data_IF_561570850208
#
_entry.id   IF_561570850208
#
_cell.length_a   1.000
_cell.length_b   1.000
_cell.length_c   1.000
_cell.angle_alpha   90.00
_cell.angle_beta   90.00
_cell.angle_gamma   90.00
#
_symmetry.space_group_name_H-M   'P 1'
#
loop_
_entity.id
_entity.type
_entity.pdbx_description
1 polymer ?
#
# COMPACT_ATOMS: atom_id res chain seq x y z
N UNK A 1 28.13 51.46 35.04
CA UNK A 1 29.37 50.88 34.79
C UNK A 1 29.20 49.73 33.71
N UNK A 2 29.42 49.70 32.41
CA UNK A 2 29.93 48.60 31.24
C UNK A 2 31.22 48.00 31.88
N UNK A 3 31.53 46.34 31.61
CA UNK A 3 31.94 46.31 30.72
C UNK A 3 31.21 45.16 29.40
N UNK A 4 31.56 45.50 28.30
CA UNK A 4 31.46 45.01 27.33
C UNK A 4 32.49 43.38 26.82
N UNK A 5 31.33 42.01 26.65
CA UNK A 5 32.48 41.09 26.19
C UNK A 5 32.33 40.84 24.66
N UNK A 6 33.24 41.23 24.30
CA UNK A 6 33.75 40.59 22.47
C UNK A 6 32.70 39.52 22.14
N UNK A 7 32.44 39.28 21.21
CA UNK A 7 32.36 38.33 19.76
C UNK A 7 32.96 38.00 19.12
N UNK A 8 33.75 36.63 19.44
CA UNK A 8 34.57 35.75 19.04
C UNK A 8 33.76 35.68 17.28
N UNK A 9 34.09 35.84 16.46
CA UNK A 9 33.92 35.37 15.34
C UNK A 9 34.73 33.88 15.30
N UNK A 10 33.48 32.94 14.87
CA UNK A 10 33.72 31.15 14.66
C UNK A 10 33.17 30.90 13.25
N UNK A 11 34.17 31.15 12.31
CA UNK A 11 34.46 30.61 11.14
C UNK A 11 33.93 28.78 10.91
N UNK A 12 33.01 28.51 10.41
CA UNK A 12 32.68 27.42 10.17
C UNK A 12 33.28 26.76 8.58
N UNK A 13 34.29 26.57 8.87
CA UNK A 13 34.93 25.69 7.63
C UNK A 13 34.39 24.97 7.24
N UNK A 14 33.31 24.91 6.07
CA UNK A 14 32.51 23.98 5.77
C UNK A 14 32.89 23.64 3.96
N UNK A 15 33.77 22.79 3.67
CA UNK A 15 34.62 22.37 2.74
C UNK A 15 33.79 21.53 1.97
N UNK A 16 32.70 22.60 0.47
CA UNK A 16 31.84 22.20 0.14
C UNK A 16 32.91 21.36 -1.72
N UNK A 17 32.81 20.33 -1.63
CA UNK A 17 33.38 19.61 -2.55
C UNK A 17 31.97 19.74 -3.37
N UNK A 18 32.30 20.06 -4.99
CA UNK A 18 31.41 20.10 -6.14
C UNK A 18 30.75 18.84 -6.29
N UNK A 19 29.61 18.91 -7.40
CA UNK A 19 28.91 17.83 -7.48
C UNK A 19 30.12 17.05 -8.64
N UNK A 20 30.90 17.67 -9.58
CA UNK A 20 32.23 17.10 -10.52
C UNK A 20 33.12 16.29 -9.23
N UNK A 21 33.45 16.72 -8.34
CA UNK A 21 35.02 15.99 -7.84
C UNK A 21 33.87 14.86 -7.11
N UNK A 22 33.05 14.76 -6.77
CA UNK A 22 32.16 13.60 -6.24
C UNK A 22 32.13 12.53 -7.35
N UNK A 23 31.95 12.84 -8.61
CA UNK A 23 31.72 12.17 -9.45
C UNK A 23 33.35 11.35 -10.45
N UNK A 24 34.51 11.96 -10.53
CA UNK A 24 35.36 11.69 -10.51
C UNK A 24 36.32 11.11 -9.54
N UNK A 25 35.77 11.26 -8.24
CA UNK A 25 36.27 9.77 -7.40
C UNK A 25 35.52 8.18 -7.14
N UNK A 26 35.06 8.47 -7.85
CA UNK A 26 34.25 6.72 -8.14
C UNK A 26 35.10 6.16 -9.37
N UNK A 27 35.97 6.97 -10.25
CA UNK A 27 35.95 6.54 -11.60
C UNK A 27 37.35 5.80 -11.62
N UNK A 28 37.67 5.86 -10.32
CA UNK A 28 39.69 5.35 -10.05
C UNK A 28 39.77 3.70 -9.56
N UNK A 29 38.70 3.35 -8.70
CA UNK A 29 38.41 1.86 -8.39
C UNK A 29 38.16 0.76 -9.26
N UNK A 30 38.12 1.12 -10.52
CA UNK A 30 38.15 -0.19 -11.56
C UNK A 30 39.38 -0.59 -12.35
N UNK A 31 40.23 -1.00 -12.02
CA UNK A 31 41.67 -0.88 -12.83
C UNK A 31 42.78 -1.20 -11.67
N UNK A 32 42.74 -2.44 -11.52
CA UNK A 32 44.29 -2.71 -10.62
C UNK A 32 43.77 -4.04 -9.29
N UNK A 33 44.02 -5.46 -10.53
CA UNK A 33 44.11 -6.67 -9.44
C UNK A 33 44.19 -7.65 -10.30
N UNK A 34 44.57 -8.22 -11.32
CA UNK A 34 44.98 -9.29 -11.66
C UNK A 34 46.33 -10.37 -10.86
N UNK A 35 45.86 -10.83 -9.68
CA UNK A 35 46.77 -11.52 -9.58
C UNK A 35 46.10 -13.27 -8.72
N UNK A 36 46.74 -13.97 -9.15
CA UNK A 36 46.07 -15.04 -9.64
C UNK A 36 46.25 -15.91 -8.15
N UNK A 37 45.20 -16.40 -7.97
CA UNK A 37 45.07 -18.42 -6.90
C UNK A 37 44.61 -19.53 -7.73
N UNK A 38 45.20 -20.05 -8.18
CA UNK A 38 44.92 -21.54 -8.74
C UNK A 38 44.85 -22.36 -6.96
N UNK A 39 43.05 -22.35 -6.32
CA UNK A 39 42.99 -23.05 -5.05
C UNK A 39 42.17 -24.14 -5.84
N UNK A 40 42.35 -25.27 -5.65
CA UNK A 40 41.64 -26.35 -5.58
C UNK A 40 39.64 -26.33 -5.46
N UNK A 41 39.42 -26.29 -6.31
CA UNK A 41 37.57 -26.13 -6.27
C UNK A 41 37.40 -27.78 -5.15
N UNK A 42 37.54 -27.78 -4.26
CA UNK A 42 36.55 -28.94 -3.13
C UNK A 42 34.94 -28.62 -3.72
N UNK A 43 34.17 -30.06 -4.44
CA UNK A 43 33.06 -30.13 -4.67
C UNK A 43 32.07 -29.20 -3.09
N UNK A 44 32.14 -28.27 -3.36
CA UNK A 44 30.75 -27.32 -2.32
C UNK A 44 28.88 -28.43 -3.11
N UNK A 45 29.35 -29.36 -1.95
CA UNK A 45 27.82 -29.96 -2.22
C UNK A 45 26.22 -29.05 -1.61
N UNK A 46 26.23 -28.84 -2.90
CA UNK A 46 24.79 -28.22 -2.78
C UNK A 46 23.65 -28.80 -1.92
N UNK A 47 24.01 -28.84 -0.55
CA UNK A 47 22.34 -28.58 0.33
C UNK A 47 21.72 -28.16 -0.03
N UNK A 48 20.54 -28.43 -1.06
CA UNK A 48 19.65 -27.27 -1.30
C UNK A 48 18.91 -26.81 0.12
N UNK A 49 19.59 -25.65 -0.07
CA UNK A 49 18.76 -24.70 0.97
C UNK A 49 17.21 -24.41 1.21
N UNK A 50 16.53 -25.17 2.16
CA UNK A 50 15.37 -25.02 2.44
C UNK A 50 14.75 -23.63 2.23
N UNK A 51 13.75 -23.59 1.23
CA UNK A 51 13.30 -22.08 0.53
C UNK A 51 12.25 -21.63 1.64
N UNK A 52 12.62 -20.64 2.70
CA UNK A 52 11.81 -20.10 3.61
C UNK A 52 10.03 -19.85 2.22
N UNK A 53 8.98 -20.42 3.26
CA UNK A 53 7.62 -20.05 2.28
C UNK A 53 7.98 -18.56 2.32
N UNK A 54 7.28 -18.76 1.04
CA UNK A 54 7.00 -17.34 0.17
C UNK A 54 5.84 -16.22 1.00
N UNK A 55 6.50 -14.95 0.98
CA UNK A 55 5.58 -13.93 1.70
C UNK A 55 4.47 -14.10 0.76
N UNK A 56 3.24 -13.87 1.27
CA UNK A 56 1.73 -13.54 0.33
C UNK A 56 1.33 -12.38 0.74
N UNK A 57 0.48 -11.88 -0.24
CA UNK A 57 -0.71 -10.61 0.18
C UNK A 57 -1.81 -11.23 -0.29
N UNK A 58 -2.74 -11.38 0.78
CA UNK A 58 -4.35 -11.11 0.35
C UNK A 58 -4.72 -10.14 -0.83
N UNK A 59 -5.11 -10.62 -1.47
CA UNK A 59 -5.56 -9.25 -2.97
C UNK A 59 -7.58 -9.82 -2.68
N UNK A 60 -7.98 -9.10 -3.53
CA UNK A 60 -9.55 -9.44 -3.39
C UNK A 60 -9.75 -10.56 -4.14
N UNK A 61 -8.81 -10.90 -5.22
CA UNK A 61 -8.97 -12.57 -5.90
C UNK A 61 -8.28 -13.49 -5.38
N UNK A 62 -7.42 -12.95 -4.24
CA UNK A 62 -7.40 -14.35 -3.46
C UNK A 62 -5.63 -14.07 -3.18
N UNK A 63 -5.09 -15.22 -2.78
CA UNK A 63 -3.68 -14.46 -2.20
C UNK A 63 -2.33 -14.57 -3.82
N UNK A 64 -1.85 -13.91 -3.20
CA UNK A 64 -0.43 -13.53 -4.65
C UNK A 64 0.92 -13.55 -3.63
N UNK A 65 1.85 -14.13 -4.45
CA UNK A 65 3.05 -13.65 -3.70
C UNK A 65 3.40 -11.87 -3.68
N UNK A 66 3.97 -12.29 -2.48
CA UNK A 66 4.71 -10.39 -2.29
C UNK A 66 5.53 -9.81 -3.52
N UNK A 67 6.41 -10.63 -4.16
CA UNK A 67 7.34 -10.73 -5.45
C UNK A 67 6.49 -10.31 -6.35
N UNK A 68 5.19 -10.66 -6.83
CA UNK A 68 4.61 -10.52 -8.00
C UNK A 68 3.65 -9.60 -8.17
N UNK A 69 3.37 -8.66 -6.63
CA UNK A 69 2.82 -7.40 -6.83
C UNK A 69 3.14 -6.17 -8.21
N UNK A 70 4.47 -5.94 -8.25
CA UNK A 70 4.91 -4.94 -9.18
C UNK A 70 5.16 -3.60 -8.03
N UNK A 71 4.72 -2.43 -8.79
CA UNK A 71 5.04 -1.15 -8.17
C UNK A 71 3.47 -0.94 -7.44
N UNK A 72 3.36 -0.72 -6.19
CA UNK A 72 2.37 -0.43 -5.51
C UNK A 72 1.74 0.93 -4.88
N UNK A 73 0.31 1.81 -5.40
CA UNK A 73 0.28 2.31 -4.82
C UNK A 73 -0.94 2.27 -3.48
N UNK A 74 -0.43 2.69 -2.29
CA UNK A 74 -0.47 2.56 -0.91
C UNK A 74 -1.92 2.81 -0.83
N UNK A 75 -2.32 3.86 -0.67
CA UNK A 75 -3.61 4.59 -0.78
C UNK A 75 -4.77 4.77 -1.64
N UNK A 76 -5.50 4.31 -2.49
CA UNK A 76 -6.24 4.52 -3.56
C UNK A 76 -7.35 4.34 -3.31
N UNK A 77 -8.82 4.75 -3.81
CA UNK A 77 -10.27 4.32 -3.65
C UNK A 77 -10.75 4.25 -5.10
N UNK A 78 -10.94 3.20 -4.84
CA UNK A 78 -11.43 2.58 -6.32
C UNK A 78 -12.85 1.33 -6.36
N UNK A 79 -13.57 1.38 -6.63
CA UNK A 79 -14.35 3.03 -7.88
C UNK A 79 -15.14 3.30 -7.52
N UNK A 80 -15.50 3.33 -6.39
CA UNK A 80 -15.99 4.69 -5.45
C UNK A 80 -15.94 4.55 -4.33
N UNK A 81 -16.24 5.60 -3.89
CA UNK A 81 -16.10 6.46 -1.84
C UNK A 81 -18.05 7.06 -1.98
N UNK A 82 -18.40 6.34 -1.17
CA UNK A 82 -19.77 6.93 -0.89
C UNK A 82 -19.90 7.61 1.09
N UNK A 83 -20.31 8.89 1.30
CA UNK A 83 -19.46 9.34 2.61
C UNK A 83 -21.24 9.41 3.07
N UNK A 84 -22.40 9.15 2.06
CA UNK A 84 -23.55 9.38 2.70
C UNK A 84 -23.98 8.58 4.59
N UNK A 85 -23.56 7.61 4.22
CA UNK A 85 -23.95 7.16 5.97
C UNK A 85 -23.26 7.85 6.99
N UNK A 86 -22.15 8.68 6.67
CA UNK A 86 -21.46 9.10 8.14
C UNK A 86 -22.14 10.65 8.26
N UNK A 87 -23.46 10.48 6.96
CA UNK A 87 -23.95 12.40 7.17
C UNK A 87 -25.97 11.24 7.27
N UNK A 88 -25.79 10.51 8.24
CA UNK A 88 -26.92 9.69 8.04
C UNK A 88 -27.66 9.88 7.19
N UNK A 89 -27.36 9.81 6.29
CA UNK A 89 -28.27 9.53 4.77
C UNK A 89 -27.67 7.93 4.21
N UNK A 90 -29.18 7.81 3.94
CA UNK A 90 -28.86 5.96 2.75
C UNK A 90 -28.06 6.46 1.83
N UNK A 91 -27.15 5.55 1.25
CA UNK A 91 -26.51 5.63 0.08
C UNK A 91 -27.83 5.42 -1.32
N UNK A 92 -26.91 6.17 -2.30
CA UNK A 92 -28.22 6.10 -3.35
C UNK A 92 -27.96 4.46 -4.46
N UNK A 93 -28.56 3.86 -4.93
CA UNK A 93 -28.78 2.77 -5.39
C UNK A 93 -27.81 3.09 -6.68
N UNK A 94 -26.05 2.00 -6.35
CA UNK A 94 -25.16 1.93 -7.79
C UNK A 94 -25.48 1.34 -8.64
N UNK A 95 -26.40 0.88 -8.70
CA UNK A 95 -26.77 0.02 -9.83
C UNK A 95 -26.72 0.65 -11.59
N UNK A 96 -27.37 2.07 -11.28
CA UNK A 96 -27.57 3.47 -12.60
C UNK A 96 -26.14 3.83 -12.93
N UNK A 97 -25.25 3.48 -11.91
CA UNK A 97 -23.47 4.11 -11.64
C UNK A 97 -22.77 2.87 -12.04
N UNK A 98 -23.02 1.64 -11.71
CA UNK A 98 -22.15 0.56 -11.51
C UNK A 98 -20.93 0.62 -12.79
N UNK A 99 -21.82 0.43 -14.00
CA UNK A 99 -20.78 0.03 -15.37
C UNK A 99 -19.77 1.14 -15.57
N UNK A 100 -19.85 2.58 -15.25
CA UNK A 100 -19.33 3.67 -15.55
C UNK A 100 -18.41 3.65 -14.77
N UNK A 101 -18.56 3.83 -13.34
CA UNK A 101 -17.64 3.31 -12.30
C UNK A 101 -16.49 2.44 -12.54
N UNK A 102 -17.24 1.23 -13.02
CA UNK A 102 -16.06 -0.08 -13.15
C UNK A 102 -15.25 0.38 -14.45
N UNK A 103 -15.70 0.93 -15.52
CA UNK A 103 -15.38 1.41 -16.84
C UNK A 103 -14.31 1.97 -16.62
N UNK A 104 -14.09 3.29 -15.66
CA UNK A 104 -13.60 4.38 -15.53
C UNK A 104 -12.27 4.05 -14.97
N UNK A 105 -12.79 3.05 -13.78
CA UNK A 105 -11.75 2.67 -12.72
C UNK A 105 -10.93 1.40 -13.53
N UNK A 106 -11.22 0.54 -14.06
CA UNK A 106 -10.52 0.06 -14.96
C UNK A 106 -9.65 -0.04 -16.23
N UNK A 107 -10.13 1.59 -16.78
CA UNK A 107 -8.96 2.13 -17.63
C UNK A 107 -8.15 2.61 -17.08
N UNK A 108 -8.27 3.21 -15.51
CA UNK A 108 -7.44 4.25 -15.38
C UNK A 108 -6.28 3.20 -14.60
N UNK A 109 -6.46 2.19 -14.12
CA UNK A 109 -5.89 0.81 -13.33
C UNK A 109 -4.78 0.41 -14.55
N UNK A 110 -5.37 0.23 -15.68
CA UNK A 110 -4.63 -0.23 -16.76
C UNK A 110 -3.79 0.87 -17.49
N UNK A 111 -4.38 1.91 -17.48
CA UNK A 111 -3.23 3.14 -17.82
C UNK A 111 -1.80 3.25 -16.88
N UNK A 112 -2.38 3.55 -15.16
CA UNK A 112 -1.56 2.94 -14.35
C UNK A 112 -0.54 1.34 -14.86
N UNK A 113 -0.99 0.51 -15.24
CA UNK A 113 -0.09 -0.49 -15.44
C UNK A 113 0.62 -0.36 -16.47
N UNK A 114 0.11 0.40 -17.96
CA UNK A 114 0.82 0.58 -18.98
C UNK A 114 2.05 1.85 -18.81
N UNK A 115 2.28 2.00 -17.19
CA UNK A 115 3.50 3.51 -16.66
C UNK A 115 4.22 2.64 -16.28
N UNK A 116 4.22 1.06 -15.78
CA UNK A 116 5.26 0.43 -15.18
C UNK A 116 6.73 -0.29 -16.38
N UNK A 117 7.60 -0.59 -15.79
CA UNK A 117 8.97 -1.04 -16.70
C UNK A 117 8.28 -2.12 -16.88
N UNK A 118 9.25 -2.82 -17.90
CA UNK A 118 8.83 -4.16 -18.35
C UNK A 118 8.86 -5.46 -17.52
N UNK A 119 8.29 -6.63 -16.89
CA UNK A 119 8.29 -7.14 -15.85
C UNK A 119 8.26 -6.39 -14.41
N UNK A 120 7.87 -5.43 -14.11
CA UNK A 120 7.30 -4.59 -13.01
C UNK A 120 5.58 -4.51 -12.87
N UNK A 121 5.24 -5.27 -13.96
CA UNK A 121 3.80 -5.52 -14.12
C UNK A 121 3.29 -6.52 -13.47
N UNK A 122 2.44 -6.92 -12.77
CA UNK A 122 0.74 -5.65 -13.21
C UNK A 122 1.11 -4.69 -12.45
N UNK A 123 1.49 -4.52 -11.55
CA UNK A 123 1.23 -3.63 -10.28
C UNK A 123 0.19 -3.55 -9.47
N UNK A 124 -0.26 -3.08 -8.29
CA UNK A 124 -1.45 -3.28 -6.92
C UNK A 124 -1.07 -2.10 -6.53
N UNK A 125 -2.54 -2.05 -6.27
CA UNK A 125 -3.18 -0.55 -5.76
C UNK A 125 -3.63 -1.43 -4.15
N UNK A 126 -3.65 -0.43 -3.46
CA UNK A 126 -4.62 -0.94 -1.57
C UNK A 126 -5.35 0.33 -2.28
N UNK A 127 -6.91 -0.81 -1.73
CA UNK A 127 -8.14 0.23 -1.46
C UNK A 127 -8.86 0.42 -0.52
N UNK A 128 -8.50 1.81 0.03
CA UNK A 128 -8.64 1.89 1.52
C UNK A 128 -10.09 2.50 2.16
N UNK A 129 -10.94 1.93 1.26
CA UNK A 129 -12.26 2.89 1.34
C UNK A 129 -12.84 2.08 2.55
N UNK A 130 -13.25 2.67 3.82
CA UNK A 130 -13.46 2.06 4.76
C UNK A 130 -15.06 1.53 4.84
N UNK A 131 -15.16 0.46 6.14
CA UNK A 131 -16.58 -0.15 6.07
C UNK A 131 -17.85 1.16 6.50
N UNK A 132 -18.78 1.00 5.29
CA UNK A 132 -19.84 1.78 5.09
C UNK A 132 -19.26 3.81 4.73
N UNK A 133 -18.49 3.44 3.46
CA UNK A 133 -18.36 4.80 3.13
C UNK A 133 -18.32 4.46 1.62
N UNK A 134 -18.98 3.54 1.25
CA UNK A 134 -19.04 3.11 -0.32
C UNK A 134 -17.99 1.88 -0.39
N UNK A 135 -17.67 1.22 0.56
CA UNK A 135 -17.25 -0.38 -0.07
C UNK A 135 -18.22 -1.14 -0.05
N UNK A 136 -18.42 -1.89 -1.56
CA UNK A 136 -18.77 -3.05 -1.81
C UNK A 136 -18.07 -4.01 -2.15
N UNK A 137 -17.73 -5.04 -1.59
CA UNK A 137 -16.76 -6.63 -1.70
C UNK A 137 -17.04 -6.86 -3.47
N UNK A 138 -18.22 -7.24 -3.67
CA UNK A 138 -18.50 -7.76 -5.02
C UNK A 138 -18.10 -6.58 -5.90
N UNK A 139 -18.67 -5.37 -6.14
CA UNK A 139 -17.79 -4.82 -7.09
C UNK A 139 -15.91 -4.65 -7.08
N UNK A 140 -16.09 -4.55 -6.05
CA UNK A 140 -14.00 -4.63 -5.87
C UNK A 140 -13.35 -5.88 -6.55
N UNK A 141 -14.57 -6.90 -6.34
CA UNK A 141 -13.95 -8.04 -6.71
C UNK A 141 -14.40 -7.84 -8.68
N UNK A 142 -15.43 -7.54 -9.16
CA UNK A 142 -15.63 -7.25 -10.00
C UNK A 142 -14.44 -6.00 -11.09
N UNK A 143 -14.25 -5.16 -10.41
CA UNK A 143 -13.24 -4.14 -10.75
C UNK A 143 -11.95 -5.09 -11.02
N UNK A 144 -11.30 -5.89 -9.81
CA UNK A 144 -9.89 -6.77 -9.86
C UNK A 144 -10.41 -7.68 -11.20
N UNK A 145 -11.68 -8.09 -11.63
CA UNK A 145 -11.43 -8.85 -13.27
C UNK A 145 -10.82 -8.16 -14.37
N UNK A 146 -11.33 -6.75 -14.57
CA UNK A 146 -11.73 -6.11 -15.26
C UNK A 146 -10.39 -5.88 -15.80
N UNK A 147 -8.99 -5.36 -15.00
CA UNK A 147 -8.10 -5.25 -14.65
C UNK A 147 -6.92 -5.85 -14.62
N UNK A 148 -5.77 -5.40 -15.05
CA UNK A 148 -4.45 -6.25 -14.42
C UNK A 148 -4.42 -5.98 -13.25
N UNK A 149 -3.63 -4.94 -12.69
CA UNK A 149 -3.64 -4.26 -11.57
C UNK A 149 -4.08 -5.24 -10.38
N UNK A 150 -3.13 -5.55 -9.46
CA UNK A 150 -4.07 -6.16 -8.12
C UNK A 150 -4.90 -5.19 -6.88
N UNK A 151 -5.92 -5.95 -6.55
CA UNK A 151 -6.42 -4.63 -5.70
C UNK A 151 -6.59 -5.50 -4.54
N UNK A 152 -6.03 -4.91 -3.29
CA UNK A 152 -5.82 -5.29 -1.82
C UNK A 152 -6.59 -4.17 -1.22
N UNK A 153 -8.16 -4.96 -0.32
CA UNK A 153 -8.85 -4.22 0.26
C UNK A 153 -8.13 -4.07 1.31
N UNK A 154 -9.16 -2.82 2.18
CA UNK A 154 -8.49 -2.46 3.33
C UNK A 154 -10.17 -2.69 4.62
N UNK A 155 -9.93 -3.41 5.76
CA UNK A 155 -10.58 -3.32 6.96
C UNK A 155 -10.85 -1.99 7.48
N UNK A 156 -12.14 -1.68 8.61
CA UNK A 156 -11.82 -0.92 9.46
C UNK A 156 -12.47 0.62 8.90
N UNK A 157 -13.11 1.40 10.14
CA UNK A 157 -13.76 2.44 10.36
C UNK A 157 -13.12 3.87 9.63
N UNK A 158 -13.41 4.45 8.99
CA UNK A 158 -13.75 6.14 8.93
C UNK A 158 -13.00 6.47 10.13
N UNK A 159 -11.82 7.05 10.64
CA UNK A 159 -11.58 7.99 11.73
C UNK A 159 -10.87 9.24 11.30
N UNK A 160 -11.50 10.46 11.47
CA UNK A 160 -11.13 11.84 11.19
C UNK A 160 -11.55 12.54 12.69
N UNK A 161 -10.46 13.31 13.17
CA UNK A 161 -11.16 14.06 14.19
C UNK A 161 -11.81 15.28 14.19
N UNK A 162 -11.82 15.92 12.63
CA UNK A 162 -13.23 17.14 12.30
C UNK A 162 -14.42 16.64 11.55
N UNK A 163 -13.74 15.51 11.17
CA UNK A 163 -15.47 14.80 10.54
C UNK A 163 -16.33 13.85 11.02
N UNK A 164 -17.80 13.43 10.33
CA UNK A 164 -18.27 12.85 10.86
C UNK A 164 -17.94 11.19 10.72
N UNK A 165 -18.53 10.45 11.69
CA UNK A 165 -17.78 8.99 11.64
C UNK A 165 -19.51 8.41 11.75
N UNK A 166 -19.34 7.03 11.01
CA UNK A 166 -20.36 6.25 11.06
C UNK A 166 -20.87 5.96 12.24
N UNK A 167 -22.20 5.93 12.10
CA UNK A 167 -23.09 6.02 14.03
C UNK A 167 -22.67 4.54 14.20
N UNK A 168 -22.58 3.74 13.93
CA UNK A 168 -22.07 1.99 13.98
C UNK A 168 -20.54 1.97 14.97
N UNK A 169 -19.85 2.81 14.64
CA UNK A 169 -18.51 2.87 14.86
C UNK A 169 -18.22 3.90 16.32
N UNK A 170 -18.86 4.50 15.94
CA UNK A 170 -19.19 5.83 17.46
C UNK A 170 -20.05 5.09 18.47
N UNK A 171 -21.17 4.49 17.81
CA UNK A 171 -21.93 2.94 19.11
C UNK A 171 -20.63 2.04 19.62
N UNK A 172 -19.95 1.64 18.66
CA UNK A 172 -18.79 0.73 19.39
C UNK A 172 -17.71 1.13 20.34
N UNK A 173 -17.57 2.48 19.83
CA UNK A 173 -16.32 3.08 20.43
C UNK A 173 -16.57 3.18 22.31
N UNK A 174 -18.25 3.47 22.30
CA UNK A 174 -18.60 3.99 23.77
C UNK A 174 -19.12 2.75 24.02
N UNK A 175 -19.44 1.61 24.05
CA UNK A 175 -19.77 0.29 24.59
C UNK A 175 -18.98 -0.92 24.97
N UNK A 176 -19.22 -0.96 26.67
CA UNK A 176 -18.48 -2.15 26.92
C UNK A 176 -18.73 -3.35 26.03
N UNK A 177 -17.36 -3.42 26.09
CA UNK A 177 -16.35 -5.34 25.09
C UNK A 177 -16.85 -4.11 23.76
N UNK A 178 -16.88 -3.18 23.01
CA UNK A 178 -17.18 -2.55 21.96
C UNK A 178 -15.95 -2.62 20.79
N UNK A 179 -14.58 -2.41 21.79
CA UNK A 179 -13.04 -2.44 20.92
C UNK A 179 -13.17 -4.27 20.66
N UNK A 180 -13.29 -5.06 21.64
CA UNK A 180 -13.27 -6.44 21.30
C UNK A 180 -14.16 -6.89 20.12
N UNK A 181 -15.51 -6.51 19.95
CA UNK A 181 -16.81 -6.69 18.73
C UNK A 181 -16.04 -5.77 17.19
N UNK A 182 -15.60 -4.36 17.79
CA UNK A 182 -14.38 -4.03 16.67
C UNK A 182 -13.69 -5.23 15.93
N UNK A 183 -12.76 -5.11 16.86
CA UNK A 183 -11.53 -6.65 16.27
C UNK A 183 -11.89 -7.71 15.53
N UNK A 184 -12.90 -8.23 16.32
CA UNK A 184 -13.61 -9.57 16.09
C UNK A 184 -14.14 -9.20 14.51
N UNK A 185 -14.79 -7.74 14.31
CA UNK A 185 -15.34 -7.96 13.24
C UNK A 185 -14.32 -7.72 12.18
N UNK A 186 -13.17 -6.63 12.28
CA UNK A 186 -12.00 -6.72 11.52
C UNK A 186 -11.16 -8.15 11.13
N UNK A 187 -10.77 -8.74 11.95
CA UNK A 187 -10.51 -10.55 11.94
C UNK A 187 -11.18 -11.31 11.27
N UNK A 188 -12.64 -11.08 11.30
CA UNK A 188 -13.81 -12.02 10.00
C UNK A 188 -13.68 -11.64 8.87
N UNK A 189 -13.12 -10.04 8.88
CA UNK A 189 -13.05 -9.61 7.22
C UNK A 189 -11.61 -10.31 6.97
N UNK A 190 -10.75 -10.30 7.16
CA UNK A 190 -9.34 -10.45 6.92
C UNK A 190 -9.33 -12.14 6.89
N UNK A 191 -9.88 -13.10 7.65
CA UNK A 191 -10.31 -14.58 7.52
C UNK A 191 -11.41 -15.10 6.90
N UNK A 192 -12.32 -14.35 6.60
CA UNK A 192 -13.42 -15.02 6.21
C UNK A 192 -13.93 -14.35 4.69
N UNK A 193 -14.13 -13.33 4.95
CA UNK A 193 -14.52 -11.97 3.75
C UNK A 193 -14.93 -10.78 4.47
N UNK A 194 -15.03 -10.02 3.46
CA UNK A 194 -15.87 -8.56 3.93
C UNK A 194 -17.43 -8.71 4.07
N UNK A 195 -17.96 -7.77 4.93
CA UNK A 195 -18.84 -7.29 5.22
C UNK A 195 -19.83 -6.17 3.82
N UNK A 196 -20.87 -7.04 3.33
CA UNK A 196 -21.36 -6.16 2.14
C UNK A 196 -22.53 -5.16 3.19
N UNK A 197 -22.90 -4.06 2.55
CA UNK A 197 -23.77 -3.12 3.09
C UNK A 197 -25.28 -3.76 2.88
N UNK A 198 -25.11 -4.19 2.04
CA UNK A 198 -26.91 -5.33 1.45
C UNK A 198 -26.94 -6.14 2.54
N UNK A 199 -25.53 -6.55 3.39
CA UNK A 199 -25.93 -7.79 4.61
C UNK A 199 -25.53 -9.37 4.49
N UNK A 200 -25.56 -8.79 3.16
CA UNK A 200 -23.98 -10.35 2.99
C UNK A 200 -23.12 -10.35 3.34
N UNK A 201 -22.15 -11.58 3.14
CA UNK A 201 -20.61 -11.32 3.37
C UNK A 201 -19.98 -12.21 1.72
N UNK A 202 -18.70 -11.66 2.10
CA UNK A 202 -17.93 -12.35 1.08
C UNK A 202 -16.91 -11.16 0.58
#
# INVERSE_FOLDING_TARGET
MQPARNHGSRTRSHSSWSRREFLGSTAALAAGGSLGLTGLAAPHSTAAAESKPAKRVQTVLGPVEAAKLGTVLMHEHAPVVDWSELYETAPAPIEPVRKKLLDESARLLDAFHATLPAGEGPGAIVETTPIRVGRYPRLLAELAQQTKVHLIAATGFWCEALAPQHPWAVRLSVTPGGTEQMAELFVREITEGMEDPTGDWG
#
